data_IF_380866251922
#
_entry.id   IF_380866251922
#
_cell.length_a   1.000
_cell.length_b   1.000
_cell.length_c   1.000
_cell.angle_alpha   90.00
_cell.angle_beta   90.00
_cell.angle_gamma   90.00
#
_symmetry.space_group_name_H-M   'P 1'
#
loop_
_entity.id
_entity.type
_entity.pdbx_description
1 polymer ?
#
# COMPACT_ATOMS: atom_id res chain seq x y z
N UNK A 1 4.65 -25.39 11.04
CA UNK A 1 5.08 -24.10 10.62
C UNK A 1 6.35 -24.25 10.30
N UNK A 2 6.91 -23.80 9.25
CA UNK A 2 8.41 -23.56 9.29
C UNK A 2 8.64 -22.29 9.43
N UNK A 3 9.89 -22.59 10.52
CA UNK A 3 10.33 -20.59 11.25
C UNK A 3 10.55 -20.28 10.54
N UNK A 4 11.61 -18.94 10.48
CA UNK A 4 11.85 -18.36 9.90
C UNK A 4 13.81 -18.55 9.14
N UNK A 5 14.18 -19.92 10.11
CA UNK A 5 15.42 -20.33 9.95
C UNK A 5 15.56 -21.32 8.89
N UNK A 6 14.15 -21.25 8.12
CA UNK A 6 14.61 -22.23 6.59
C UNK A 6 14.98 -21.13 5.53
N UNK A 7 14.80 -20.16 5.79
CA UNK A 7 14.99 -18.86 4.30
C UNK A 7 16.25 -18.59 4.51
N UNK A 8 16.95 -17.36 6.06
CA UNK A 8 17.46 -17.25 5.96
C UNK A 8 18.85 -17.71 7.24
N UNK A 9 20.18 -18.00 6.77
CA UNK A 9 20.91 -18.50 7.66
C UNK A 9 20.53 -18.22 8.98
N UNK A 10 20.96 -19.04 9.75
CA UNK A 10 20.95 -18.87 11.71
C UNK A 10 21.40 -17.21 12.07
N UNK A 11 22.40 -17.06 11.08
CA UNK A 11 24.05 -16.27 11.05
C UNK A 11 23.28 -14.23 10.59
N UNK A 12 21.78 -14.62 10.08
CA UNK A 12 21.44 -13.49 9.83
C UNK A 12 20.99 -13.18 10.09
N UNK A 13 19.87 -13.38 10.95
CA UNK A 13 18.76 -13.21 12.31
C UNK A 13 19.26 -12.94 13.71
N UNK A 14 19.61 -11.40 13.76
CA UNK A 14 19.98 -11.08 14.66
C UNK A 14 18.86 -10.54 15.74
N UNK A 15 18.65 -11.76 17.07
CA UNK A 15 17.96 -10.83 18.33
C UNK A 15 17.91 -9.27 19.06
N UNK A 16 16.96 -8.68 18.76
CA UNK A 16 17.25 -7.28 19.30
C UNK A 16 18.21 -7.22 20.44
N UNK A 17 18.01 -8.35 20.99
CA UNK A 17 18.87 -7.63 23.01
C UNK A 17 20.40 -7.81 22.08
N UNK A 18 20.48 -8.72 21.36
CA UNK A 18 21.77 -8.98 20.12
C UNK A 18 22.38 -7.46 19.98
N UNK A 19 21.13 -6.96 18.58
CA UNK A 19 21.94 -5.59 18.30
C UNK A 19 22.04 -4.56 19.10
N UNK A 20 21.16 -4.66 20.40
CA UNK A 20 21.53 -3.29 21.39
C UNK A 20 22.82 -3.49 22.13
N UNK A 21 22.83 -4.25 22.52
CA UNK A 21 24.48 -4.55 22.94
C UNK A 21 25.40 -4.47 22.30
N UNK A 22 25.47 -4.76 20.94
CA UNK A 22 26.21 -4.71 19.89
C UNK A 22 26.64 -3.12 19.45
N UNK A 23 25.64 -2.40 19.54
CA UNK A 23 25.30 -0.90 19.49
C UNK A 23 25.80 -0.31 20.85
N UNK A 24 25.86 -0.86 22.00
CA UNK A 24 26.37 -0.08 23.28
C UNK A 24 27.29 -0.21 23.42
N UNK A 25 28.40 -1.57 22.65
CA UNK A 25 29.68 -1.71 22.69
C UNK A 25 30.47 -1.01 21.52
N UNK A 26 29.85 -0.83 20.50
CA UNK A 26 30.38 -0.06 19.26
C UNK A 26 30.37 1.72 19.66
N UNK A 27 29.41 2.33 20.68
CA UNK A 27 29.37 3.52 21.01
C UNK A 27 30.73 3.34 22.03
N UNK A 28 30.72 2.35 23.11
CA UNK A 28 31.68 2.63 23.90
C UNK A 28 33.17 3.05 23.39
N UNK A 29 33.42 1.83 22.75
CA UNK A 29 34.88 1.91 21.57
C UNK A 29 35.17 2.84 21.09
N UNK A 30 33.86 3.71 20.62
CA UNK A 30 34.00 5.17 19.70
C UNK A 30 34.24 6.04 20.51
N UNK A 31 33.79 6.15 21.80
CA UNK A 31 33.50 7.48 22.56
C UNK A 31 35.31 7.06 23.49
N UNK A 32 35.76 5.46 23.78
CA UNK A 32 37.23 5.59 24.11
C UNK A 32 38.25 6.31 22.86
N UNK A 33 37.85 6.19 21.70
CA UNK A 33 38.66 6.37 20.40
C UNK A 33 38.94 8.18 20.78
N UNK A 34 37.91 8.51 21.17
CA UNK A 34 37.56 10.21 21.32
C UNK A 34 38.29 10.64 22.61
N UNK A 35 37.94 9.98 23.67
CA UNK A 35 38.75 10.25 24.81
C UNK A 35 39.81 10.20 24.68
N UNK A 36 40.76 8.82 24.22
CA UNK A 36 42.00 9.08 24.16
C UNK A 36 42.41 10.08 22.89
N UNK A 37 41.59 10.19 22.23
CA UNK A 37 42.51 11.11 21.12
C UNK A 37 43.05 10.16 19.93
N UNK A 38 42.23 9.36 20.03
CA UNK A 38 43.04 8.28 18.67
C UNK A 38 42.73 8.73 17.36
N UNK A 39 43.33 10.00 16.96
CA UNK A 39 42.64 10.54 15.66
C UNK A 39 42.63 9.66 14.28
N UNK A 40 44.43 9.73 14.25
CA UNK A 40 44.57 8.27 13.06
C UNK A 40 44.19 7.54 13.08
N UNK A 41 43.33 6.53 13.94
CA UNK A 41 42.01 5.00 13.69
C UNK A 41 41.00 6.01 13.29
N UNK A 42 40.84 7.44 13.83
CA UNK A 42 39.35 7.83 13.72
C UNK A 42 39.27 8.25 12.29
N UNK A 43 40.71 9.04 11.89
CA UNK A 43 40.25 9.51 10.71
C UNK A 43 40.66 7.74 9.65
N UNK A 44 41.23 6.79 9.82
CA UNK A 44 41.63 5.53 8.90
C UNK A 44 39.75 4.70 9.20
N UNK A 45 39.21 5.13 10.11
CA UNK A 45 37.81 4.51 10.17
C UNK A 45 37.08 5.32 9.45
N UNK A 46 37.14 6.64 9.28
CA UNK A 46 36.12 7.73 8.35
C UNK A 46 36.83 7.26 7.14
N UNK A 47 37.83 6.90 6.67
CA UNK A 47 38.21 7.20 5.76
C UNK A 47 37.34 5.57 4.74
N UNK A 48 37.41 4.49 5.90
CA UNK A 48 37.08 2.94 5.19
C UNK A 48 35.31 3.32 5.15
N UNK A 49 34.85 4.30 6.03
CA UNK A 49 33.23 4.44 6.36
C UNK A 49 33.14 5.52 4.65
N UNK A 50 33.88 6.05 3.92
CA UNK A 50 33.48 7.21 3.32
C UNK A 50 32.58 6.11 2.30
N UNK A 51 31.20 6.95 1.90
CA UNK A 51 30.45 5.87 1.28
C UNK A 51 31.26 5.98 -0.27
N UNK A 52 31.32 4.24 -0.71
CA UNK A 52 31.66 3.89 -1.89
C UNK A 52 31.30 4.79 -2.95
N UNK A 53 31.95 5.57 -3.77
CA UNK A 53 31.87 6.90 -4.83
C UNK A 53 31.18 5.91 -5.99
N UNK A 54 30.27 6.48 -6.22
CA UNK A 54 29.57 5.61 -7.65
C UNK A 54 30.45 4.97 -8.84
N UNK A 55 31.78 5.47 -8.74
CA UNK A 55 32.77 4.62 -9.62
C UNK A 55 33.15 3.37 -9.26
N UNK A 56 32.81 2.55 -8.29
CA UNK A 56 33.45 1.52 -7.82
C UNK A 56 32.33 0.49 -7.75
N UNK A 57 31.33 0.91 -8.30
CA UNK A 57 29.89 -0.04 -8.45
C UNK A 57 29.28 -0.04 -9.81
N UNK A 58 29.66 -0.94 -10.60
CA UNK A 58 29.37 -1.32 -11.18
C UNK A 58 28.00 -1.56 -11.66
N UNK A 59 26.88 -0.99 -11.50
CA UNK A 59 25.53 -1.06 -11.83
C UNK A 59 25.27 -1.43 -12.75
N UNK A 60 24.70 -2.86 -13.25
CA UNK A 60 24.24 -3.27 -14.15
C UNK A 60 22.88 -2.51 -14.95
N UNK A 61 23.55 -1.66 -15.87
CA UNK A 61 23.25 -0.27 -16.68
C UNK A 61 22.19 0.89 -15.64
N UNK A 62 21.99 1.79 -16.00
CA UNK A 62 21.91 3.15 -15.26
C UNK A 62 20.11 3.08 -15.52
N UNK A 63 19.34 2.09 -14.73
CA UNK A 63 17.78 1.65 -14.66
C UNK A 63 17.22 3.32 -13.42
N UNK A 64 16.41 3.93 -14.31
CA UNK A 64 16.17 5.42 -13.61
C UNK A 64 15.43 4.43 -12.72
N UNK A 65 15.58 5.09 -11.40
CA UNK A 65 15.32 4.94 -9.56
C UNK A 65 13.84 4.52 -9.71
N UNK A 66 12.96 5.35 -10.80
CA UNK A 66 11.50 5.26 -11.27
C UNK A 66 11.25 3.05 -11.36
N UNK A 67 12.38 2.51 -12.55
CA UNK A 67 11.97 1.34 -12.90
C UNK A 67 12.41 0.71 -11.92
N UNK A 68 13.84 1.22 -10.99
CA UNK A 68 14.01 -0.07 -10.06
C UNK A 68 13.07 -0.38 -8.65
N UNK A 69 12.12 0.81 -8.49
CA UNK A 69 11.58 1.11 -7.79
C UNK A 69 10.26 -0.33 -7.70
N UNK A 70 9.83 0.06 -8.97
CA UNK A 70 9.02 -1.05 -9.52
C UNK A 70 9.23 -1.98 -9.76
N UNK A 71 10.55 -1.94 -10.47
CA UNK A 71 10.94 -4.01 -10.48
C UNK A 71 11.08 -4.88 -9.08
N UNK A 72 11.51 -3.47 -8.16
CA UNK A 72 11.76 -3.97 -6.74
C UNK A 72 10.46 -4.58 -5.98
N UNK A 73 9.06 -3.51 -6.04
CA UNK A 73 7.96 -3.40 -5.11
C UNK A 73 7.08 -4.82 -5.76
N UNK A 74 7.60 -5.02 -7.22
CA UNK A 74 6.74 -6.48 -7.71
C UNK A 74 7.46 -7.74 -7.37
N UNK A 75 9.06 -7.18 -7.23
CA UNK A 75 9.58 -8.89 -7.08
C UNK A 75 9.29 -9.15 -5.36
N UNK A 76 9.01 -8.34 -4.73
CA UNK A 76 8.41 -8.14 -3.30
C UNK A 76 7.12 -9.10 -3.35
N UNK A 77 6.15 -8.30 -3.95
CA UNK A 77 4.88 -8.96 -4.57
C UNK A 77 5.01 -10.17 -4.50
N UNK A 78 5.30 -10.51 -5.61
CA UNK A 78 5.79 -12.03 -6.33
C UNK A 78 6.03 -12.74 -5.05
N UNK A 79 6.93 -12.66 -4.50
CA UNK A 79 7.91 -13.56 -3.55
C UNK A 79 7.10 -13.12 -1.96
N UNK A 80 5.57 -13.06 -2.03
CA UNK A 80 4.64 -12.56 -0.65
C UNK A 80 5.36 -11.62 0.85
N UNK A 81 6.37 -11.35 0.12
CA UNK A 81 7.53 -10.56 1.04
C UNK A 81 7.08 -8.86 1.52
N UNK A 82 6.02 -8.96 1.24
CA UNK A 82 4.68 -7.31 1.73
C UNK A 82 3.93 -7.73 3.43
N UNK A 83 4.05 -6.85 3.60
CA UNK A 83 4.03 -5.16 3.93
C UNK A 83 5.89 -5.39 4.12
N UNK A 84 6.32 -3.97 3.60
CA UNK A 84 7.45 -3.18 3.69
C UNK A 84 7.52 -2.16 4.13
N UNK A 85 8.42 -1.65 4.50
CA UNK A 85 9.25 -0.07 4.75
C UNK A 85 10.55 0.35 3.85
N UNK A 86 9.90 1.38 3.02
CA UNK A 86 11.49 1.35 2.24
C UNK A 86 12.04 2.75 2.79
N UNK A 87 13.28 2.77 3.11
CA UNK A 87 13.50 4.00 3.95
C UNK A 87 14.41 4.82 3.10
N UNK A 88 14.05 6.65 3.19
CA UNK A 88 15.52 7.23 2.39
C UNK A 88 14.97 8.57 3.09
N UNK A 89 16.26 9.03 3.29
CA UNK A 89 16.53 10.45 4.10
C UNK A 89 15.52 11.84 3.10
N UNK A 90 15.14 11.40 1.94
CA UNK A 90 14.85 12.38 0.88
C UNK A 90 13.53 12.79 0.85
N UNK A 91 12.91 13.38 1.83
CA UNK A 91 11.07 13.77 1.52
C UNK A 91 10.80 13.66 0.12
N UNK A 92 11.51 14.05 -0.49
CA UNK A 92 11.13 14.27 -2.14
C UNK A 92 11.07 13.36 -3.01
N UNK A 93 12.16 12.42 -2.49
CA UNK A 93 12.34 10.91 -2.76
C UNK A 93 10.98 9.89 -2.38
N UNK A 94 10.83 10.06 -0.75
CA UNK A 94 9.69 9.06 -0.52
C UNK A 94 8.69 9.47 -1.41
N UNK A 95 8.16 10.89 -1.40
CA UNK A 95 6.78 11.12 -2.58
C UNK A 95 6.70 11.21 -3.47
N UNK A 96 8.10 10.85 -4.17
CA UNK A 96 8.51 10.78 -5.78
C UNK A 96 8.15 9.10 -5.76
N UNK A 97 8.78 8.07 -4.93
CA UNK A 97 8.59 6.90 -5.27
C UNK A 97 6.99 6.26 -4.59
N UNK A 98 6.50 6.65 -3.56
CA UNK A 98 4.92 6.44 -4.08
C UNK A 98 4.31 6.78 -4.87
N UNK A 99 4.75 7.95 -5.63
CA UNK A 99 3.71 8.58 -7.01
C UNK A 99 4.19 7.38 -7.87
N UNK A 100 5.28 6.77 -7.94
CA UNK A 100 5.65 6.19 -9.28
C UNK A 100 5.23 4.95 -9.17
N UNK A 101 5.10 4.18 -7.91
CA UNK A 101 4.13 3.10 -7.60
C UNK A 101 3.20 3.04 -7.67
N UNK A 102 1.67 4.01 -7.45
CA UNK A 102 0.78 4.58 -7.46
C UNK A 102 0.28 4.87 -9.41
N UNK A 103 1.20 5.75 -9.97
CA UNK A 103 0.66 5.66 -10.95
C UNK A 103 1.07 4.59 -12.07
N UNK A 104 2.15 3.53 -11.59
CA UNK A 104 2.57 2.27 -12.18
C UNK A 104 1.20 1.09 -12.69
N UNK A 105 0.18 1.44 -11.23
CA UNK A 105 -0.62 0.76 -11.04
C UNK A 105 -1.67 1.25 -11.30
N UNK A 106 -2.02 2.49 -11.44
CA UNK A 106 -3.11 3.36 -12.49
C UNK A 106 -2.65 3.34 -13.41
N UNK A 107 -1.78 2.81 -13.92
CA UNK A 107 -1.52 2.59 -15.55
C UNK A 107 -1.93 1.08 -16.07
N UNK A 108 -1.47 0.04 -15.27
CA UNK A 108 -1.63 -1.28 -15.56
C UNK A 108 -3.29 -1.43 -15.49
N UNK A 109 -3.94 -0.61 -14.18
CA UNK A 109 -5.34 -0.78 -14.30
C UNK A 109 -6.22 -0.51 -15.81
N UNK A 110 -5.55 0.50 -16.39
CA UNK A 110 -6.50 1.34 -17.41
C UNK A 110 -6.12 0.02 -18.31
N UNK A 111 -4.72 0.02 -18.83
CA UNK A 111 -4.60 -1.34 -19.69
C UNK A 111 -5.20 -2.39 -19.43
N UNK A 112 -5.94 -2.81 -18.36
CA UNK A 112 -6.38 -4.57 -18.18
C UNK A 112 -7.83 -3.95 -17.77
N UNK A 113 -8.43 -2.75 -17.99
CA UNK A 113 -9.67 -2.27 -18.68
C UNK A 113 -9.65 -2.22 -20.11
N UNK A 114 -8.98 -1.43 -20.98
CA UNK A 114 -8.87 -1.66 -22.46
C UNK A 114 -8.34 -3.37 -22.75
N UNK A 115 -7.82 -3.88 -22.30
CA UNK A 115 -7.79 -5.33 -23.27
C UNK A 115 -8.42 -6.40 -22.09
N UNK A 116 -7.72 -7.18 -21.19
CA UNK A 116 -8.43 -8.22 -20.64
C UNK A 116 -9.51 -8.09 -20.14
N UNK A 117 -10.03 -7.05 -19.56
CA UNK A 117 -11.61 -7.00 -19.09
C UNK A 117 -12.83 -5.65 -19.79
N UNK A 118 -12.22 -5.56 -21.24
CA UNK A 118 -13.19 -4.78 -22.15
C UNK A 118 -14.70 -5.46 -22.61
N UNK A 119 -14.25 -6.33 -22.87
CA UNK A 119 -15.89 -7.20 -23.44
C UNK A 119 -16.64 -7.28 -22.29
N UNK A 120 -15.91 -7.63 -20.91
CA UNK A 120 -17.01 -7.84 -19.93
C UNK A 120 -17.23 -6.41 -19.47
N UNK A 121 -16.67 -5.56 -19.14
CA UNK A 121 -17.42 -4.34 -18.88
C UNK A 121 -17.92 -3.33 -19.76
N UNK A 122 -18.21 -3.79 -20.92
CA UNK A 122 -19.03 -3.09 -22.22
C UNK A 122 -20.71 -4.22 -21.78
N UNK A 123 -20.50 -5.87 -21.34
CA UNK A 123 -21.62 -6.39 -21.49
C UNK A 123 -22.58 -5.99 -20.15
N UNK A 124 -21.16 -5.49 -18.78
CA UNK A 124 -21.61 -5.27 -18.01
C UNK A 124 -22.15 -3.74 -17.48
N UNK A 125 -21.58 -2.91 -18.15
CA UNK A 125 -22.43 -1.72 -18.63
C UNK A 125 -23.87 -1.70 -19.66
N UNK A 126 -24.24 -2.55 -20.75
CA UNK A 126 -25.15 -2.88 -21.09
C UNK A 126 -26.75 -2.93 -19.90
N UNK A 127 -25.94 -4.05 -19.68
CA UNK A 127 -26.86 -4.99 -18.14
C UNK A 127 -27.15 -3.81 -17.35
N UNK A 128 -26.30 -3.06 -16.80
CA UNK A 128 -26.66 -2.34 -16.04
C UNK A 128 -27.80 -0.94 -16.49
N UNK A 129 -27.45 -0.47 -17.79
CA UNK A 129 -28.38 0.08 -18.62
C UNK A 129 -30.07 -0.83 -18.67
N UNK A 130 -30.49 -1.79 -18.96
CA UNK A 130 -31.15 -2.55 -19.01
C UNK A 130 -31.86 -2.63 -17.00
N UNK A 131 -31.06 -3.03 -16.55
CA UNK A 131 -31.22 -2.70 -15.05
C UNK A 131 -32.12 -1.48 -14.49
N UNK A 132 -31.54 -0.39 -15.01
CA UNK A 132 -31.71 1.06 -14.79
C UNK A 132 -33.23 1.47 -15.66
N UNK A 133 -33.47 0.75 -16.63
CA UNK A 133 -34.73 0.91 -17.56
C UNK A 133 -35.66 0.30 -16.90
N UNK A 134 -36.04 -1.08 -16.01
CA UNK A 134 -36.70 -2.12 -15.70
C UNK A 134 -37.08 -1.24 -14.36
N UNK A 135 -36.22 -0.92 -13.74
CA UNK A 135 -36.41 0.35 -12.22
C UNK A 135 -36.95 1.28 -12.33
N UNK A 136 -36.70 1.87 -13.66
CA UNK A 136 -37.64 3.36 -13.82
C UNK A 136 -39.27 2.86 -14.14
N UNK A 137 -39.23 1.83 -15.22
CA UNK A 137 -40.58 1.32 -15.21
C UNK A 137 -41.24 0.65 -14.03
N UNK A 138 -40.90 0.57 -13.10
CA UNK A 138 -41.58 -0.34 -12.01
C UNK A 138 -41.71 1.04 -11.16
N UNK A 139 -40.76 2.02 -10.73
CA UNK A 139 -41.12 3.03 -10.19
C UNK A 139 -42.67 4.14 -10.97
N UNK A 140 -42.18 4.08 -12.16
CA UNK A 140 -43.28 4.52 -12.72
C UNK A 140 -44.71 4.07 -12.64
N UNK A 141 -44.68 2.73 -12.65
CA UNK A 141 -45.97 1.61 -12.63
C UNK A 141 -46.37 1.46 -10.68
N UNK A 142 -45.29 1.70 -9.70
CA UNK A 142 -46.44 1.72 -8.19
C UNK A 142 -46.51 3.20 -8.38
N UNK A 143 -45.73 4.23 -9.01
CA UNK A 143 -46.62 5.62 -8.68
C UNK A 143 -48.60 5.46 -9.15
N UNK A 144 -48.62 4.78 -10.17
CA UNK A 144 -50.09 4.39 -10.38
C UNK A 144 -50.88 3.40 -10.38
N UNK A 145 -50.55 2.64 -9.61
CA UNK A 145 -51.22 1.32 -8.45
C UNK A 145 -51.26 1.47 -7.47
N UNK A 146 -51.46 2.51 -6.48
CA UNK A 146 -51.26 2.30 -4.80
C UNK A 146 -52.77 1.63 -4.02
N UNK A 147 -53.16 0.80 -5.18
CA UNK A 147 -54.80 -0.78 -4.42
C UNK A 147 -54.67 -1.55 -4.54
N UNK A 148 -54.17 -2.53 -3.70
CA UNK A 148 -53.93 -3.51 -3.79
C UNK A 148 -53.11 -5.11 -3.48
N UNK A 149 -52.27 -5.14 -2.53
CA UNK A 149 -50.95 -5.53 -2.36
C UNK A 149 -50.93 -6.86 -2.28
N UNK A 150 -50.85 -8.27 -3.21
CA UNK A 150 -50.81 -9.57 -3.14
C UNK A 150 -49.87 -9.96 -3.42
N UNK A 151 -49.20 -11.32 -2.78
CA UNK A 151 -48.30 -12.31 -2.46
C UNK A 151 -47.49 -12.42 -3.89
N UNK A 152 -48.15 -12.38 -4.97
CA UNK A 152 -47.96 -12.60 -6.29
C UNK A 152 -47.19 -11.38 -6.92
N UNK A 153 -47.21 -9.99 -5.91
CA UNK A 153 -46.18 -8.82 -6.51
C UNK A 153 -44.60 -8.91 -5.03
N UNK A 154 -44.85 -9.87 -4.45
CA UNK A 154 -43.81 -9.60 -3.67
C UNK A 154 -42.24 -10.45 -3.83
N UNK A 155 -43.20 -11.93 -4.54
CA UNK A 155 -42.49 -12.89 -5.25
C UNK A 155 -41.60 -11.95 -6.89
N UNK A 156 -42.19 -11.53 -8.00
CA UNK A 156 -42.24 -10.93 -9.10
C UNK A 156 -41.07 -9.61 -8.48
N UNK A 157 -41.08 -9.54 -7.28
CA UNK A 157 -40.10 -8.19 -6.94
C UNK A 157 -39.20 -8.82 -6.41
N UNK A 158 -38.89 -9.96 -5.61
CA UNK A 158 -37.73 -10.42 -5.34
C UNK A 158 -37.02 -11.25 -6.58
N UNK A 159 -38.13 -11.51 -7.42
CA UNK A 159 -37.32 -11.77 -9.09
C UNK A 159 -36.70 -11.07 -9.49
N UNK A 160 -37.41 -9.62 -10.07
CA UNK A 160 -36.67 -8.82 -10.47
C UNK A 160 -35.66 -7.79 -9.71
N UNK A 161 -35.25 -7.89 -8.37
CA UNK A 161 -34.17 -7.56 -7.25
C UNK A 161 -32.98 -8.26 -7.44
N UNK A 162 -33.20 -10.13 -7.74
CA UNK A 162 -32.09 -10.53 -8.08
C UNK A 162 -31.69 -10.65 -9.09
N UNK A 163 -32.43 -9.84 -10.41
CA UNK A 163 -32.27 -9.76 -11.66
C UNK A 163 -31.49 -8.25 -11.80
N UNK A 164 -31.37 -7.48 -11.05
CA UNK A 164 -31.19 -6.24 -11.17
C UNK A 164 -30.02 -5.52 -9.97
N UNK A 165 -29.59 -6.66 -9.37
CA UNK A 165 -28.33 -6.35 -8.48
C UNK A 165 -26.96 -7.01 -8.82
N UNK A 166 -26.45 -6.45 -9.41
CA UNK A 166 -24.65 -6.83 -9.97
C UNK A 166 -24.44 -7.45 -8.67
N UNK A 167 -23.03 -8.72 -8.82
CA UNK A 167 -22.10 -9.18 -8.05
C UNK A 167 -21.52 -8.58 -7.60
N UNK A 168 -20.63 -8.48 -6.09
CA UNK A 168 -19.43 -8.08 -5.83
C UNK A 168 -17.95 -8.08 -7.01
N UNK A 169 -18.46 -9.16 -7.02
CA UNK A 169 -17.08 -8.72 -8.74
C UNK A 169 -17.38 -8.14 -9.90
N UNK A 170 -18.71 -7.98 -9.68
CA UNK A 170 -19.29 -7.24 -11.14
C UNK A 170 -19.06 -5.43 -10.58
N UNK A 171 -19.81 -5.61 -9.85
CA UNK A 171 -19.71 -3.88 -9.22
C UNK A 171 -17.90 -3.73 -9.01
N UNK A 172 -16.97 -4.25 -8.42
CA UNK A 172 -15.49 -4.22 -8.17
C UNK A 172 -15.22 -3.92 -9.82
N UNK A 173 -15.68 -4.87 -10.69
CA UNK A 173 -14.87 -4.45 -12.36
C UNK A 173 -15.26 -3.74 -12.78
N UNK A 174 -16.88 -2.61 -12.86
CA UNK A 174 -17.28 -1.37 -13.13
C UNK A 174 -16.51 -0.13 -12.18
N UNK A 175 -16.54 -0.31 -11.15
CA UNK A 175 -16.35 0.93 -10.56
C UNK A 175 -15.05 0.92 -9.30
N UNK A 176 -14.64 -0.31 -9.31
CA UNK A 176 -13.85 -0.39 -8.22
C UNK A 176 -12.40 -0.76 -8.80
N UNK A 177 -11.34 0.04 -8.21
CA UNK A 177 -9.65 -0.64 -8.50
C UNK A 177 -9.73 -2.31 -8.52
N UNK A 178 -8.88 -2.96 -9.68
CA UNK A 178 -8.68 -4.41 -10.16
C UNK A 178 -8.13 -4.43 -8.93
N UNK A 179 -8.21 -6.11 -8.85
CA UNK A 179 -7.19 -6.55 -8.03
C UNK A 179 -5.82 -7.10 -7.91
N UNK A 180 -5.70 -6.56 -9.44
CA UNK A 180 -4.12 -6.91 -10.09
C UNK A 180 -3.52 -5.79 -9.77
N UNK A 181 -4.26 -4.37 -10.11
CA UNK A 181 -3.64 -2.94 -9.84
C UNK A 181 -3.77 -2.14 -9.04
N UNK A 182 -3.51 -2.98 -7.67
CA UNK A 182 -3.33 -2.35 -6.26
C UNK A 182 -2.27 -3.41 -5.74
N UNK A 183 -1.83 -2.96 -4.65
CA UNK A 183 -1.02 -4.22 -3.50
C UNK A 183 -2.24 -4.06 -2.50
N UNK A 184 -3.24 -3.32 -2.00
CA UNK A 184 -4.10 -2.74 -0.63
C UNK A 184 -4.22 -4.17 -0.76
N UNK A 185 -3.99 -5.08 0.58
CA UNK A 185 -4.54 -5.83 1.44
C UNK A 185 -6.39 -5.65 1.73
N UNK A 186 -7.50 -6.07 0.82
CA UNK A 186 -8.66 -5.95 0.99
C UNK A 186 -8.93 -7.34 1.97
N UNK A 187 -8.50 -7.81 1.95
CA UNK A 187 -8.70 -9.47 2.77
C UNK A 187 -7.84 -9.53 3.88
N UNK A 188 -8.61 -9.92 4.95
CA UNK A 188 -8.10 -10.00 6.31
C UNK A 188 -7.31 -8.68 6.58
N UNK A 189 -8.13 -7.57 6.74
CA UNK A 189 -7.67 -5.99 7.16
C UNK A 189 -9.51 -5.63 7.58
N UNK A 190 -8.95 -4.62 8.76
CA UNK A 190 -10.27 -3.90 9.24
C UNK A 190 -10.86 -2.93 8.36
N UNK A 191 -12.10 -3.30 7.48
CA UNK A 191 -12.41 -2.51 6.49
C UNK A 191 -13.09 -1.02 7.28
N UNK A 192 -14.07 -1.18 8.60
CA UNK A 192 -14.18 -0.08 9.43
C UNK A 192 -13.11 1.31 9.38
N UNK A 193 -12.13 0.35 9.84
CA UNK A 193 -10.81 1.62 10.26
C UNK A 193 -10.06 2.09 9.25
N UNK A 194 -10.23 0.81 7.96
CA UNK A 194 -9.70 1.64 6.54
C UNK A 194 -10.82 2.68 5.94
N UNK A 195 -12.04 2.45 6.17
CA UNK A 195 -12.71 3.90 5.73
C UNK A 195 -13.23 4.44 6.94
N UNK A 196 -12.61 4.69 8.10
CA UNK A 196 -12.60 6.00 8.74
C UNK A 196 -11.65 6.69 8.47
N UNK A 197 -10.14 6.01 8.40
CA UNK A 197 -8.99 6.80 8.10
C UNK A 197 -8.83 7.05 6.36
N UNK A 198 -9.62 6.66 5.54
CA UNK A 198 -9.36 7.06 4.48
C UNK A 198 -10.45 8.55 4.27
N UNK A 199 -11.30 8.44 4.70
CA UNK A 199 -12.56 9.52 4.76
C UNK A 199 -12.16 10.61 6.00
N UNK A 200 -11.32 10.24 6.37
CA UNK A 200 -10.71 11.33 7.91
C UNK A 200 -9.46 12.25 7.10
N UNK A 201 -8.91 11.46 6.55
CA UNK A 201 -7.79 12.01 5.47
C UNK A 201 -7.80 12.51 4.21
N UNK A 202 -9.24 12.28 3.68
CA UNK A 202 -9.71 12.68 2.14
C UNK A 202 -9.38 13.98 1.86
N UNK A 203 -9.85 14.96 3.32
CA UNK A 203 -10.06 16.49 3.58
C UNK A 203 -9.03 17.21 3.08
N UNK A 204 -8.08 16.57 3.74
CA UNK A 204 -6.51 17.30 3.77
C UNK A 204 -5.64 16.50 2.78
N UNK A 205 -5.36 15.75 2.70
CA UNK A 205 -4.92 15.06 1.36
C UNK A 205 -5.11 13.60 0.82
N UNK A 206 -6.43 14.09 0.08
CA UNK A 206 -7.03 13.51 -1.29
C UNK A 206 -5.41 12.68 -2.11
N UNK A 207 -4.53 13.11 -2.36
CA UNK A 207 -3.40 12.72 -2.84
C UNK A 207 -2.88 11.43 -2.33
N UNK A 208 -2.65 11.44 -1.09
CA UNK A 208 -2.43 10.58 -0.05
C UNK A 208 -3.09 9.42 0.13
N UNK A 209 -4.70 9.70 -0.30
CA UNK A 209 -5.81 8.52 -0.54
C UNK A 209 -5.94 8.05 -1.34
N UNK A 210 -5.48 8.41 -2.57
CA UNK A 210 -5.46 7.52 -3.61
C UNK A 210 -4.41 6.66 -3.67
N UNK A 211 -3.02 7.13 -3.23
CA UNK A 211 -1.68 6.09 -2.87
C UNK A 211 -1.96 4.82 -1.75
N UNK A 212 -3.22 5.18 -0.61
CA UNK A 212 -3.34 4.27 0.22
C UNK A 212 -4.45 3.48 -0.64
N UNK A 213 -5.46 3.97 -1.01
CA UNK A 213 -6.31 2.85 -1.98
C UNK A 213 -5.32 1.43 -3.28
N UNK A 214 -4.05 1.88 -3.63
CA UNK A 214 -3.20 1.17 -4.01
C UNK A 214 -2.31 0.98 -3.46
N UNK A 215 -2.58 0.64 -2.49
CA UNK A 215 -1.87 0.29 -0.94
C UNK A 215 -0.46 1.26 -0.61
N UNK A 216 -0.39 1.53 -1.14
CA UNK A 216 1.14 2.63 -1.20
C UNK A 216 1.01 3.78 -0.36
N UNK A 217 2.35 3.96 0.36
CA UNK A 217 1.81 5.64 1.24
C UNK A 217 3.63 5.70 1.26
N UNK A 218 3.94 7.50 1.52
CA UNK A 218 4.86 7.86 1.84
C UNK A 218 3.93 8.57 3.80
N UNK A 219 5.65 8.84 4.59
CA UNK A 219 5.66 9.06 5.62
C UNK A 219 7.05 10.22 5.98
N UNK A 220 6.45 11.08 6.69
CA UNK A 220 7.67 11.72 6.92
C UNK A 220 7.23 13.04 8.00
N UNK A 221 8.13 13.63 8.64
CA UNK A 221 7.53 14.51 9.84
C UNK A 221 6.84 15.72 9.05
N UNK A 222 6.88 16.12 7.86
CA UNK A 222 5.84 17.28 7.30
C UNK A 222 4.81 17.12 6.93
N UNK A 223 4.91 15.37 6.99
CA UNK A 223 3.58 15.08 6.43
C UNK A 223 1.91 15.50 7.37
N UNK A 224 1.25 16.24 6.96
CA UNK A 224 -0.04 16.44 8.00
C UNK A 224 0.19 15.16 9.03
N UNK A 225 -0.20 15.46 10.02
CA UNK A 225 -0.75 14.53 11.02
C UNK A 225 -1.59 13.34 11.13
N UNK A 226 -2.90 14.23 10.33
CA UNK A 226 -3.72 12.90 10.31
C UNK A 226 -3.53 11.79 8.80
N UNK A 227 -2.61 12.59 7.84
CA UNK A 227 -1.99 11.68 6.87
C UNK A 227 -0.96 10.76 7.78
N UNK A 228 -0.34 11.46 8.68
CA UNK A 228 0.94 10.48 9.03
C UNK A 228 0.11 8.78 9.94
N UNK A 229 -0.77 10.03 10.73
CA UNK A 229 -1.64 8.46 11.85
C UNK A 229 -2.73 7.91 10.69
N UNK A 230 -3.01 8.13 9.62
CA UNK A 230 -3.65 7.08 8.64
C UNK A 230 -2.18 6.19 8.06
N UNK A 231 -1.53 6.70 7.48
CA UNK A 231 -0.16 5.64 7.08
C UNK A 231 0.20 4.90 8.26
N UNK A 232 0.06 5.00 9.20
CA UNK A 232 0.31 4.20 10.54
C UNK A 232 -0.45 3.03 10.91
N UNK A 233 -1.55 3.44 10.65
CA UNK A 233 -2.70 2.65 11.10
C UNK A 233 -3.25 1.72 10.15
N UNK A 234 -3.13 2.21 8.97
CA UNK A 234 -3.34 1.64 7.73
C UNK A 234 -2.32 0.49 7.55
N UNK A 235 -1.38 0.47 7.72
CA UNK A 235 0.14 -0.07 7.44
C UNK A 235 0.06 -1.14 8.61
N UNK A 236 -0.41 -0.72 10.00
CA UNK A 236 -0.54 -1.54 11.03
C UNK A 236 -1.61 -2.72 10.53
N UNK A 237 -2.87 -2.30 10.09
CA UNK A 237 -3.99 -3.05 9.69
C UNK A 237 -3.72 -3.91 8.32
N UNK A 238 -2.58 -3.65 8.06
CA UNK A 238 -2.32 -4.51 6.66
C UNK A 238 -2.99 -4.36 5.57
N UNK A 239 -3.57 -2.91 5.50
CA UNK A 239 -3.79 -2.35 4.08
C UNK A 239 -2.97 -1.87 3.65
N UNK A 240 -2.52 -1.15 3.69
CA UNK A 240 -1.64 -0.12 3.11
C UNK A 240 0.18 -1.45 3.03
N UNK A 241 0.48 -2.02 2.01
CA UNK A 241 1.31 -2.51 1.93
C UNK A 241 2.77 -2.24 1.71
N UNK A 242 3.07 -1.06 1.51
CA UNK A 242 3.91 0.25 1.17
C UNK A 242 4.01 1.13 1.51
N UNK A 243 5.20 1.63 2.51
CA UNK A 243 5.81 2.66 3.38
C UNK A 243 6.73 3.43 2.22
N UNK A 244 6.78 4.88 2.10
CA UNK A 244 7.99 5.34 1.98
C UNK A 244 8.50 6.06 2.87
N UNK A 245 9.12 6.55 3.62
CA UNK A 245 9.62 6.64 4.74
C UNK A 245 10.66 7.31 5.28
N UNK A 246 11.14 8.50 5.89
CA UNK A 246 12.19 8.92 6.25
C UNK A 246 12.56 8.40 7.59
N UNK A 247 13.48 8.02 8.19
CA UNK A 247 14.29 7.17 9.52
C UNK A 247 13.07 7.62 10.52
N UNK A 248 12.49 8.67 10.47
CA UNK A 248 11.51 9.09 11.42
C UNK A 248 10.50 8.04 11.96
N UNK A 249 9.78 7.37 11.19
CA UNK A 249 9.40 6.29 11.03
C UNK A 249 9.45 5.02 12.21
N UNK A 250 11.02 4.50 11.72
CA UNK A 250 11.44 3.61 12.54
C UNK A 250 11.62 3.82 13.94
N UNK A 251 11.86 5.07 14.56
CA UNK A 251 12.07 4.54 16.03
C UNK A 251 10.50 5.02 16.31
N UNK A 252 9.66 5.43 15.78
CA UNK A 252 8.25 5.08 16.60
C UNK A 252 7.67 3.38 16.58
N UNK A 253 8.08 2.58 15.81
CA UNK A 253 7.93 1.18 15.77
C UNK A 253 8.56 0.56 16.93
N UNK A 254 9.50 1.10 17.23
CA UNK A 254 10.57 0.41 18.19
C UNK A 254 9.82 0.89 19.63
N UNK A 255 9.04 2.42 19.98
CA UNK A 255 8.31 2.16 21.25
C UNK A 255 6.93 1.70 21.43
N UNK A 256 6.25 0.88 20.62
CA UNK A 256 5.28 0.13 20.92
C UNK A 256 5.37 -1.20 21.25
N UNK A 257 6.58 -1.99 21.40
CA UNK A 257 6.94 -2.68 22.05
C UNK A 257 7.13 -3.14 23.63
N UNK A 258 6.40 -2.08 23.77
CA UNK A 258 7.52 -2.21 25.37
C UNK A 258 6.60 -2.31 26.15
#
# INVERSE_FOLDING_TARGET
MPTLTQYFSPDWVVEQNRCNNYSKLDCNQFNGLIENKENSLIDAITTSLKPITSEDIEYLEPKSIASLIIDFILTLKEKNLLPCIVFSDSRYLCERMATTVAKYFENLEAQLRETKYKNQIETLRKHVKIIEKIQNKVKSNKLSKSRKRNQDLEMLEEEINNQTTLSRHEQQLLYGILDESTLANRNGCDRQLVDAMLKRTSKENPRLVGYMRRGVAYHHAESNNKGRMAVEALFRNRYVQVVFSTATLGTYVNQQNV
#
